data_IF_516973141087
#
_entry.id   IF_516973141087
#
_cell.length_a   1.000
_cell.length_b   1.000
_cell.length_c   1.000
_cell.angle_alpha   90.00
_cell.angle_beta   90.00
_cell.angle_gamma   90.00
#
_symmetry.space_group_name_H-M   'P 1'
#
loop_
_entity.id
_entity.type
_entity.pdbx_description
1 polymer ?
#
# COMPACT_ATOMS: atom_id res chain seq x y z
N UNK A 1 33.65 9.01 67.56
CA UNK A 1 32.15 8.36 67.54
C UNK A 1 31.59 9.24 66.31
N UNK A 2 31.94 9.15 65.14
CA UNK A 2 31.53 7.97 64.08
C UNK A 2 29.79 8.03 64.42
N UNK A 3 29.31 7.75 63.58
CA UNK A 3 29.19 7.28 62.26
C UNK A 3 28.15 7.95 61.16
N UNK A 4 28.40 7.77 59.92
CA UNK A 4 27.66 7.80 58.76
C UNK A 4 26.41 7.25 58.74
N UNK A 5 25.25 7.23 58.42
CA UNK A 5 24.29 6.85 57.84
C UNK A 5 23.60 7.68 56.63
N UNK A 6 24.82 7.44 55.67
CA UNK A 6 24.91 7.01 54.37
C UNK A 6 23.38 6.35 54.02
N UNK A 7 22.65 6.92 53.18
CA UNK A 7 22.09 6.30 52.23
C UNK A 7 21.23 5.11 52.46
N UNK A 8 19.84 5.12 53.44
CA UNK A 8 18.99 3.84 52.32
C UNK A 8 18.27 5.06 51.24
N UNK A 9 18.71 4.86 50.22
CA UNK A 9 18.57 4.83 48.98
C UNK A 9 19.09 3.50 48.03
N UNK A 10 18.14 2.50 49.13
CA UNK A 10 18.29 0.91 48.55
C UNK A 10 17.07 0.55 47.77
N UNK A 11 16.17 0.72 48.23
CA UNK A 11 14.47 1.06 47.12
C UNK A 11 14.26 1.57 46.16
N UNK A 12 15.36 2.06 45.13
CA UNK A 12 15.45 2.87 44.00
C UNK A 12 15.88 1.31 43.29
N UNK A 13 15.15 0.59 42.99
CA UNK A 13 15.54 -0.75 42.83
C UNK A 13 14.32 -1.85 42.00
N UNK A 14 13.35 -0.98 41.99
CA UNK A 14 11.98 -1.80 41.47
C UNK A 14 12.31 -1.12 39.97
N UNK A 15 12.35 -2.03 39.13
CA UNK A 15 12.07 -1.99 37.73
C UNK A 15 10.65 -2.61 37.44
N UNK A 16 10.11 -1.21 37.75
CA UNK A 16 8.58 -0.59 37.67
C UNK A 16 8.17 -0.80 36.22
N UNK A 17 6.63 -2.34 35.67
CA UNK A 17 6.60 -1.49 34.47
C UNK A 17 5.25 -1.06 35.38
N UNK A 18 5.09 0.36 34.63
CA UNK A 18 3.79 0.89 35.09
C UNK A 18 3.33 0.88 34.10
N UNK A 19 1.97 0.51 33.88
CA UNK A 19 0.67 0.37 32.63
C UNK A 19 0.04 1.75 33.04
N UNK A 20 0.23 2.50 32.59
CA UNK A 20 -0.69 3.85 32.38
C UNK A 20 -1.57 3.15 30.79
N UNK A 21 -2.43 2.48 30.74
CA UNK A 21 -3.28 2.39 29.75
C UNK A 21 -2.80 1.62 28.79
N UNK A 22 -2.68 1.89 27.60
CA UNK A 22 -2.09 0.64 26.48
C UNK A 22 -0.46 1.52 26.17
N UNK A 23 0.27 2.31 26.77
CA UNK A 23 1.46 2.66 26.96
C UNK A 23 2.44 1.50 28.13
N UNK A 24 3.62 1.03 27.55
CA UNK A 24 4.70 0.95 27.86
C UNK A 24 5.91 1.49 28.05
N UNK A 25 6.12 2.18 29.07
CA UNK A 25 7.22 3.07 29.57
C UNK A 25 8.27 2.50 29.86
N UNK A 26 9.64 2.42 29.31
CA UNK A 26 10.44 1.81 29.65
C UNK A 26 11.44 3.28 30.28
N UNK A 27 11.79 3.23 31.03
CA UNK A 27 12.57 4.18 31.64
C UNK A 27 14.18 3.10 31.97
N UNK A 28 15.08 3.37 30.76
CA UNK A 28 16.22 3.06 31.11
C UNK A 28 17.12 4.40 31.48
N UNK A 29 17.61 4.31 32.28
CA UNK A 29 18.13 5.79 32.93
C UNK A 29 19.46 6.64 32.36
N UNK A 30 19.16 7.86 32.31
CA UNK A 30 19.92 8.65 31.54
C UNK A 30 20.10 9.02 30.57
N UNK A 31 19.19 8.90 29.37
CA UNK A 31 18.80 9.31 28.24
C UNK A 31 17.21 8.75 27.65
N UNK A 32 16.24 9.67 28.51
CA UNK A 32 14.96 9.95 28.04
C UNK A 32 14.84 9.80 26.80
N UNK A 33 14.43 9.03 25.72
CA UNK A 33 14.47 8.76 24.53
C UNK A 33 12.68 8.68 24.61
N UNK A 34 12.23 9.25 24.21
CA UNK A 34 10.39 9.46 24.12
C UNK A 34 10.46 8.91 22.42
N UNK A 35 10.37 7.65 22.31
CA UNK A 35 9.99 6.92 20.97
C UNK A 35 8.48 6.83 21.49
N UNK A 36 7.79 8.00 20.55
CA UNK A 36 6.42 8.01 20.79
C UNK A 36 6.16 7.07 19.43
N UNK A 37 6.38 5.78 20.33
CA UNK A 37 5.30 4.70 19.72
C UNK A 37 3.88 4.38 19.68
N UNK A 38 3.80 5.07 18.39
CA UNK A 38 1.86 5.62 17.94
C UNK A 38 2.14 3.74 18.19
N UNK A 39 1.20 3.14 19.01
CA UNK A 39 0.40 2.03 19.11
C UNK A 39 -0.84 2.65 17.94
N UNK A 40 -1.00 2.36 17.15
CA UNK A 40 -1.70 1.78 16.05
C UNK A 40 -1.43 -0.07 16.66
N UNK A 41 -2.75 -0.31 17.16
CA UNK A 41 -2.74 -1.50 17.77
C UNK A 41 -2.11 -3.16 16.73
N UNK A 42 -1.56 -3.61 17.23
CA UNK A 42 -0.73 -4.53 16.50
C UNK A 42 -1.56 -5.42 15.08
N UNK A 43 -2.86 -5.47 15.27
CA UNK A 43 -4.37 -5.52 14.59
C UNK A 43 -4.51 -4.43 13.31
N UNK A 44 -4.60 -3.44 13.92
CA UNK A 44 -4.83 -2.50 12.89
C UNK A 44 -3.54 -2.15 11.82
N UNK A 45 -2.15 -1.89 11.92
CA UNK A 45 -0.89 -2.75 11.37
C UNK A 45 -1.57 -3.94 10.21
N UNK A 46 -1.52 -4.40 11.11
CA UNK A 46 -1.64 -5.54 9.98
C UNK A 46 -2.76 -5.25 8.98
N UNK A 47 -4.06 -4.92 9.20
CA UNK A 47 -4.71 -4.73 7.97
C UNK A 47 -4.77 -3.74 7.39
N UNK A 48 -4.02 -2.65 7.48
CA UNK A 48 -3.23 -1.37 6.54
C UNK A 48 -2.22 -2.32 5.98
N UNK A 49 -1.53 -2.61 6.36
CA UNK A 49 -0.50 -3.36 4.98
C UNK A 49 -1.52 -4.22 4.40
N UNK A 50 -2.54 -4.68 4.70
CA UNK A 50 -3.54 -5.94 3.45
C UNK A 50 -3.82 -4.89 2.89
N UNK A 51 -4.61 -3.66 3.18
CA UNK A 51 -5.27 -2.82 2.20
C UNK A 51 -4.04 -2.15 1.46
N UNK A 52 -2.86 -1.54 1.53
CA UNK A 52 -2.00 -1.36 0.97
C UNK A 52 -1.51 -2.21 -0.15
N UNK A 53 -1.40 -3.39 0.32
CA UNK A 53 -0.61 -4.05 -0.59
C UNK A 53 -2.35 -4.62 -1.60
N UNK A 54 -3.30 -4.59 -1.02
CA UNK A 54 -4.58 -5.01 -2.34
C UNK A 54 -4.65 -3.75 -3.08
N UNK A 55 -4.40 -2.70 -2.50
CA UNK A 55 -4.38 -1.19 -3.84
C UNK A 55 -3.26 -1.11 -4.48
N UNK A 56 -1.82 -1.76 -3.80
CA UNK A 56 -0.55 -1.68 -4.95
C UNK A 56 -0.96 -3.29 -6.32
N UNK A 57 -1.91 -4.24 -5.73
CA UNK A 57 -1.87 -5.01 -6.64
C UNK A 57 -2.66 -4.91 -7.40
N UNK A 58 -3.97 -3.60 -6.94
CA UNK A 58 -5.17 -3.41 -8.00
C UNK A 58 -4.53 -2.87 -9.13
N UNK A 59 -3.48 -1.50 -8.36
CA UNK A 59 -2.96 -0.56 -9.54
C UNK A 59 -2.08 -1.64 -10.49
N UNK A 60 -1.23 -2.37 -9.91
CA UNK A 60 -0.34 -2.76 -11.02
C UNK A 60 -1.30 -4.26 -12.15
N UNK A 61 -2.09 -4.42 -11.37
CA UNK A 61 -3.17 -5.58 -12.25
C UNK A 61 -3.68 -4.34 -13.23
N UNK A 62 -4.52 -2.80 -12.76
CA UNK A 62 -4.50 -2.38 -14.23
C UNK A 62 -3.83 -1.75 -14.89
N UNK A 63 -2.40 -1.63 -14.13
CA UNK A 63 -1.64 -1.15 -15.32
C UNK A 63 -1.41 -1.71 -16.20
N UNK A 64 -0.99 -3.39 -15.57
CA UNK A 64 -0.16 -4.46 -16.37
C UNK A 64 -1.48 -4.79 -17.82
N UNK A 65 -2.88 -4.43 -17.25
CA UNK A 65 -4.38 -4.78 -18.55
C UNK A 65 -3.79 -3.67 -19.63
N UNK A 66 -3.80 -2.40 -19.09
CA UNK A 66 -3.78 -1.53 -20.05
C UNK A 66 -1.92 -1.58 -20.98
N UNK A 67 -1.54 -1.21 -20.08
CA UNK A 67 -0.05 -1.90 -20.73
C UNK A 67 0.14 -3.20 -21.87
N UNK A 68 -0.76 -4.70 -21.52
CA UNK A 68 -1.38 -5.53 -23.08
C UNK A 68 -1.71 -4.65 -23.83
N UNK A 69 -2.86 -3.85 -23.29
CA UNK A 69 -3.99 -3.34 -24.39
C UNK A 69 -3.04 -2.68 -25.06
N UNK A 70 -2.28 -1.87 -25.01
CA UNK A 70 -0.97 -0.85 -25.71
C UNK A 70 -0.29 -1.70 -26.36
N UNK A 71 0.53 -2.74 -25.97
CA UNK A 71 1.22 -3.57 -26.83
C UNK A 71 0.79 -4.17 -27.79
N UNK A 72 -0.31 -5.62 -27.23
CA UNK A 72 -1.05 -5.72 -28.34
C UNK A 72 -2.42 -6.00 -29.23
N UNK A 73 -2.75 -6.05 -29.68
CA UNK A 73 -3.72 -5.59 -30.90
C UNK A 73 -4.78 -7.08 -30.19
N UNK A 74 -4.13 -8.04 -30.47
CA UNK A 74 -4.86 -9.21 -30.33
C UNK A 74 -5.52 -9.37 -28.93
N UNK A 75 -4.85 -8.88 -28.17
CA UNK A 75 -5.62 -8.58 -27.22
C UNK A 75 -6.74 -7.93 -26.78
N UNK A 76 -6.61 -6.88 -27.43
CA UNK A 76 -7.74 -5.93 -27.41
C UNK A 76 -8.97 -6.55 -28.17
N UNK A 77 -8.56 -7.21 -29.36
CA UNK A 77 -9.71 -8.20 -29.67
C UNK A 77 -10.47 -9.24 -29.24
N UNK A 78 -9.50 -9.86 -27.94
CA UNK A 78 -9.76 -11.15 -27.30
C UNK A 78 -11.14 -10.06 -26.11
N UNK A 79 -10.35 -9.15 -25.41
CA UNK A 79 -11.13 -8.26 -24.49
C UNK A 79 -12.66 -7.38 -25.21
N UNK A 80 -12.31 -7.74 -26.19
CA UNK A 80 -14.02 -6.49 -27.12
C UNK A 80 -14.88 -7.50 -26.86
N UNK A 81 -14.15 -8.72 -27.28
CA UNK A 81 -15.14 -10.04 -26.85
C UNK A 81 -15.53 -10.36 -25.59
N UNK A 82 -14.79 -10.31 -24.59
CA UNK A 82 -15.32 -10.71 -23.56
C UNK A 82 -15.98 -9.34 -22.50
N UNK A 83 -15.58 -8.67 -22.66
CA UNK A 83 -15.76 -7.30 -21.81
C UNK A 83 -15.44 -5.72 -22.55
N UNK A 84 -16.43 -5.70 -23.72
CA UNK A 84 -16.51 -4.30 -24.58
C UNK A 84 -16.67 -3.00 -23.65
N UNK A 85 -17.04 -3.07 -22.38
CA UNK A 85 -16.91 -2.13 -21.66
C UNK A 85 -15.37 -1.23 -21.21
N UNK A 86 -14.39 -2.10 -20.60
CA UNK A 86 -13.28 -2.36 -20.26
C UNK A 86 -13.00 -1.45 -21.79
N UNK A 87 -12.69 -2.55 -22.25
CA UNK A 87 -12.33 -1.80 -24.29
C UNK A 87 -12.54 -0.10 -24.66
N UNK A 88 -13.76 0.05 -24.10
CA UNK A 88 -14.78 1.16 -24.60
C UNK A 88 -14.04 2.73 -23.52
N UNK A 89 -13.57 2.25 -22.14
CA UNK A 89 -13.04 2.58 -21.05
C UNK A 89 -11.35 3.39 -21.66
N UNK A 90 -10.81 2.30 -22.52
CA UNK A 90 -9.43 2.33 -22.55
C UNK A 90 -9.44 3.65 -24.06
N UNK A 91 -10.53 3.49 -25.04
CA UNK A 91 -10.42 4.11 -26.22
C UNK A 91 -10.78 5.48 -25.73
N UNK A 92 -11.42 5.56 -25.00
CA UNK A 92 -11.80 7.22 -24.02
C UNK A 92 -10.91 7.50 -23.13
N UNK A 93 -10.01 7.06 -22.72
CA UNK A 93 -9.03 7.74 -21.89
C UNK A 93 -7.92 7.69 -22.90
N UNK A 94 -7.61 7.40 -24.03
CA UNK A 94 -6.46 7.36 -24.78
C UNK A 94 -7.29 8.85 -25.80
N UNK A 95 -8.33 9.13 -26.27
CA UNK A 95 -9.17 10.12 -26.74
C UNK A 95 -8.81 11.25 -25.52
N UNK A 96 -8.85 10.88 -24.69
CA UNK A 96 -8.66 11.99 -23.45
C UNK A 96 -7.16 12.54 -22.87
N UNK A 97 -6.21 11.66 -23.41
CA UNK A 97 -4.76 12.02 -23.45
C UNK A 97 -4.99 12.37 -25.25
N UNK A 98 -5.60 12.86 -25.79
CA UNK A 98 -5.37 13.28 -27.42
C UNK A 98 -4.92 12.19 -28.26
N UNK A 99 -4.82 11.02 -27.73
CA UNK A 99 -4.43 9.99 -28.75
C UNK A 99 -5.65 9.70 -29.70
N UNK A 100 -5.87 9.82 -31.27
CA UNK A 100 -7.33 9.77 -31.85
C UNK A 100 -6.64 8.17 -32.68
N UNK A 101 -7.39 7.53 -33.34
CA UNK A 101 -7.17 6.47 -34.62
C UNK A 101 -7.17 5.42 -33.75
N UNK A 102 -7.08 4.54 -33.00
CA UNK A 102 -6.62 3.74 -32.16
C UNK A 102 -8.19 2.60 -32.30
N UNK A 103 -9.33 2.98 -32.36
CA UNK A 103 -10.58 2.36 -32.69
C UNK A 103 -10.69 1.99 -34.47
N UNK A 104 -10.24 2.94 -35.18
CA UNK A 104 -10.48 3.12 -36.76
C UNK A 104 -9.10 1.59 -37.26
N UNK A 105 -8.31 1.91 -37.00
CA UNK A 105 -6.85 1.10 -36.80
C UNK A 105 -7.33 -0.32 -36.30
N UNK A 106 -7.84 -0.84 -35.24
CA UNK A 106 -8.34 -1.81 -34.78
C UNK A 106 -9.71 -2.69 -35.39
N UNK A 107 -10.59 -1.90 -35.85
CA UNK A 107 -11.47 -1.92 -36.62
C UNK A 107 -11.37 -2.67 -38.11
N UNK A 108 -9.92 -2.18 -39.05
CA UNK A 108 -9.59 -2.45 -40.37
C UNK A 108 -8.37 -3.91 -39.95
N UNK A 109 -7.72 -3.54 -39.13
CA UNK A 109 -7.30 -4.91 -38.56
C UNK A 109 -7.85 -6.13 -38.36
N UNK A 110 -9.28 -6.28 -37.68
CA UNK A 110 -9.90 -7.23 -37.63
C UNK A 110 -10.93 -7.29 -38.70
N UNK A 111 -11.27 -6.70 -39.40
CA UNK A 111 -12.14 -6.86 -40.63
C UNK A 111 -10.84 -7.38 -41.73
N UNK A 112 -9.51 -7.48 -42.25
CA UNK A 112 -8.77 -8.10 -42.79
C UNK A 112 -8.10 -9.13 -42.11
N UNK A 113 -8.37 -9.32 -40.90
CA UNK A 113 -8.03 -11.05 -40.67
C UNK A 113 -9.75 -12.06 -40.71
N UNK A 114 -10.49 -11.42 -41.64
CA UNK A 114 -12.20 -12.07 -41.68
C UNK A 114 -11.64 -12.90 -42.91
N UNK A 115 -10.96 -12.33 -44.09
CA UNK A 115 -10.62 -12.97 -45.30
C UNK A 115 -9.83 -14.30 -45.26
#
# INVERSE_FOLDING_TARGET
MESRSMLDRSELGKNGHFIEGNAVIHYEGRRGSCVVSSIMEPTAKKIFKGIVFLEVAGVFGAYALFHKMNVSQDFRHTMNRRFPSVLEVYYKSNEWAGIYGIRENDAEAWTTKKD
#
